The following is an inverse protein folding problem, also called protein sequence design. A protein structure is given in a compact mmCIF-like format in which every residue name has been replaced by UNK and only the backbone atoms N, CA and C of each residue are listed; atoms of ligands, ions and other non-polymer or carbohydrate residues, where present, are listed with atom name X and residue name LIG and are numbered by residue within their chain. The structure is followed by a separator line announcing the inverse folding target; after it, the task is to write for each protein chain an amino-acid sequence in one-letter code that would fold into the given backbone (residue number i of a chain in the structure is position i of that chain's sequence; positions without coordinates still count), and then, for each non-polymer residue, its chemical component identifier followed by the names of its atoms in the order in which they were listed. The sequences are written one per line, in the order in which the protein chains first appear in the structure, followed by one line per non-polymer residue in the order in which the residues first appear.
data_IF_841071137727
#
_entry.id   IF_841071137727
#
_cell.length_a   1.000
_cell.length_b   1.000
_cell.length_c   1.000
_cell.angle_alpha   90.00
_cell.angle_beta   90.00
_cell.angle_gamma   90.00
#
_symmetry.space_group_name_H-M   'P 1'
#
loop_
_entity.id
_entity.type
_entity.pdbx_description
1 polymer ?
#
# COMPACT_ATOMS: atom_id res chain seq x y z
N UNK A 1 -23.74 10.14 22.02
CA UNK A 1 -22.51 10.72 21.73
C UNK A 1 -21.58 10.06 22.18
N UNK A 2 -20.60 9.00 22.01
CA UNK A 2 -19.71 7.85 22.73
C UNK A 2 -18.71 8.94 22.99
N UNK A 3 -18.02 8.98 23.69
CA UNK A 3 -16.65 9.53 24.08
C UNK A 3 -15.69 9.54 23.12
N UNK A 4 -15.35 8.57 22.00
CA UNK A 4 -14.32 7.89 20.91
C UNK A 4 -15.11 8.97 20.17
N UNK A 5 -16.18 9.22 19.76
CA UNK A 5 -16.92 10.00 18.73
C UNK A 5 -16.25 11.62 18.78
N UNK A 6 -16.60 11.92 20.62
CA UNK A 6 -16.18 13.18 20.80
C UNK A 6 -14.07 13.80 20.37
N UNK A 7 -14.05 12.65 20.57
CA UNK A 7 -12.31 12.70 20.55
C UNK A 7 -11.77 12.40 19.08
N UNK A 8 -12.49 12.07 18.21
CA UNK A 8 -12.51 12.22 16.57
C UNK A 8 -12.77 14.04 16.65
N UNK A 9 -13.85 14.66 16.95
CA UNK A 9 -13.79 15.75 16.53
C UNK A 9 -13.08 16.92 17.02
N UNK A 10 -12.76 16.43 18.31
CA UNK A 10 -11.24 17.48 18.72
C UNK A 10 -9.73 16.73 18.93
N UNK A 11 -9.05 16.31 18.01
CA UNK A 11 -8.56 15.51 16.86
C UNK A 11 -7.32 16.78 17.18
N UNK A 12 -6.24 17.18 17.66
CA UNK A 12 -5.42 18.54 17.30
C UNK A 12 -5.09 18.73 16.57
N UNK A 13 -5.29 19.45 15.57
CA UNK A 13 -4.56 20.11 14.36
C UNK A 13 -3.03 20.34 14.81
N UNK A 14 -2.55 19.86 13.70
CA UNK A 14 -0.99 19.75 13.87
C UNK A 14 -0.49 21.37 13.71
N UNK A 15 0.05 22.07 15.21
CA UNK A 15 0.74 23.20 14.81
C UNK A 15 1.28 23.40 15.83
N UNK A 16 2.80 23.30 16.03
CA UNK A 16 3.60 23.76 17.33
C UNK A 16 4.47 22.49 17.85
N UNK A 17 6.14 22.21 17.70
CA UNK A 17 6.88 20.95 17.17
C UNK A 17 7.67 20.16 18.46
N UNK A 18 7.59 21.03 19.49
CA UNK A 18 8.38 20.25 20.61
C UNK A 18 7.39 19.85 22.58
N UNK A 19 6.94 20.64 22.71
CA UNK A 19 6.36 20.07 23.84
C UNK A 19 4.85 19.78 23.72
N UNK A 20 4.21 19.56 22.38
CA UNK A 20 3.30 19.06 21.84
C UNK A 20 3.46 17.55 21.47
N UNK A 21 5.24 17.25 21.30
CA UNK A 21 5.07 15.98 21.18
C UNK A 21 4.43 14.93 22.58
N UNK A 22 5.13 15.06 23.58
CA UNK A 22 4.62 14.44 24.73
C UNK A 22 3.32 14.71 24.99
N UNK A 23 2.47 15.68 25.07
CA UNK A 23 1.07 16.06 25.05
C UNK A 23 0.06 15.21 23.61
N UNK A 24 0.80 15.00 22.74
CA UNK A 24 0.36 14.00 21.59
C UNK A 24 0.46 12.54 21.82
N UNK A 25 1.37 12.09 22.53
CA UNK A 25 1.76 10.86 22.84
C UNK A 25 1.08 10.65 24.07
N UNK A 26 0.94 10.92 25.03
CA UNK A 26 -0.33 10.92 26.03
C UNK A 26 -1.23 10.64 25.43
N UNK A 27 -1.90 11.70 24.56
CA UNK A 27 -3.28 11.50 23.64
C UNK A 27 -2.99 10.02 22.64
N UNK A 28 -2.45 9.45 21.93
CA UNK A 28 -2.69 8.81 21.44
C UNK A 28 -3.13 7.18 22.53
N UNK A 29 -1.74 7.24 23.74
CA UNK A 29 -1.94 5.98 24.50
C UNK A 29 -3.22 5.80 25.35
N UNK A 30 -3.86 7.46 25.61
CA UNK A 30 -5.62 7.54 26.13
C UNK A 30 -6.51 6.74 24.87
N UNK A 31 -5.65 7.35 23.48
CA UNK A 31 -7.11 6.91 22.92
C UNK A 31 -7.27 5.24 22.53
N UNK A 32 -6.00 4.86 22.24
CA UNK A 32 -5.64 3.56 22.44
C UNK A 32 -6.38 2.56 23.26
N UNK A 33 -5.72 2.90 24.86
CA UNK A 33 -6.91 2.60 25.82
C UNK A 33 -8.06 2.48 25.92
N UNK A 34 -9.44 3.30 25.61
CA UNK A 34 -10.22 3.55 25.64
C UNK A 34 -10.79 3.02 24.24
N UNK A 35 -10.25 2.89 23.33
CA UNK A 35 -10.31 1.63 22.22
C UNK A 35 -10.71 0.62 22.78
N UNK A 36 -8.96 -0.05 23.39
CA UNK A 36 -9.32 -1.55 23.92
C UNK A 36 -10.63 -1.26 24.41
N UNK A 37 -10.60 -0.57 25.78
CA UNK A 37 -11.69 -0.60 26.55
C UNK A 37 -13.58 -0.83 25.76
N UNK A 38 -13.28 -0.35 24.40
CA UNK A 38 -14.83 -0.27 23.76
C UNK A 38 -14.71 -1.33 22.86
N UNK A 39 -13.72 -2.14 22.23
CA UNK A 39 -14.21 -3.33 21.62
C UNK A 39 -13.82 -5.01 23.12
N UNK A 40 -13.35 -4.76 24.05
CA UNK A 40 -13.58 -5.40 25.12
C UNK A 40 -15.01 -6.02 25.40
N UNK A 41 -15.82 -4.34 25.54
CA UNK A 41 -16.87 -4.36 25.95
C UNK A 41 -18.21 -4.17 25.80
N UNK A 42 -17.74 -4.33 24.06
CA UNK A 42 -18.89 -4.16 23.15
C UNK A 42 -18.85 -5.76 22.49
N UNK A 43 -20.42 -6.58 22.50
CA UNK A 43 -20.43 -7.54 21.38
C UNK A 43 -19.94 -7.25 19.87
N UNK A 44 -19.17 -8.05 18.95
CA UNK A 44 -19.38 -7.43 17.50
C UNK A 44 -20.71 -7.32 17.23
N UNK A 45 -21.87 -8.12 17.15
CA UNK A 45 -22.92 -8.03 16.54
C UNK A 45 -23.89 -6.43 16.98
N UNK A 46 -23.68 -6.11 17.82
CA UNK A 46 -23.87 -4.80 18.33
C UNK A 46 -22.89 -3.72 17.46
N UNK A 47 -21.37 -3.49 17.05
CA UNK A 47 -21.01 -3.04 16.50
C UNK A 47 -21.03 -3.18 14.75
N UNK A 48 -22.11 -3.81 14.67
CA UNK A 48 -22.44 -3.83 12.86
C UNK A 48 -23.23 -2.68 12.45
N UNK A 49 -22.37 -1.44 12.24
CA UNK A 49 -23.37 -0.19 12.04
C UNK A 49 -21.73 0.81 11.44
N UNK A 50 -22.43 1.43 10.74
CA UNK A 50 -21.82 3.18 10.41
C UNK A 50 -20.61 3.19 11.52
N UNK A 51 -21.39 4.21 12.37
CA UNK A 51 -20.13 4.37 13.82
C UNK A 51 -19.46 3.72 14.17
N UNK A 52 -20.12 2.70 13.95
CA UNK A 52 -18.82 1.87 15.19
C UNK A 52 -17.68 1.13 13.97
N UNK A 53 -18.38 0.90 12.70
CA UNK A 53 -17.06 0.72 11.69
C UNK A 53 -15.78 1.73 11.69
N UNK A 54 -16.68 3.22 11.57
CA UNK A 54 -15.83 4.17 11.57
C UNK A 54 -14.37 4.20 12.37
N UNK A 55 -15.13 3.63 14.13
CA UNK A 55 -14.55 4.09 14.81
C UNK A 55 -13.18 2.93 14.74
N UNK A 56 -13.88 1.08 14.62
CA UNK A 56 -12.88 0.60 14.12
C UNK A 56 -11.98 0.83 13.29
N UNK A 57 -11.99 0.90 12.27
CA UNK A 57 -11.50 1.91 10.72
C UNK A 57 -10.24 2.61 10.98
N UNK A 58 -11.00 3.46 12.22
CA UNK A 58 -9.90 4.96 12.81
C UNK A 58 -8.62 3.98 13.63
N UNK A 59 -8.99 3.27 14.48
CA UNK A 59 -8.01 3.20 15.79
C UNK A 59 -8.21 1.39 15.69
N UNK A 60 -8.22 0.65 15.09
CA UNK A 60 -8.15 -0.86 14.92
C UNK A 60 -6.67 -0.61 14.07
N UNK A 61 -5.86 -1.56 14.90
CA UNK A 61 -4.44 -1.90 14.00
C UNK A 61 -4.44 -2.48 12.77
N UNK A 62 -4.02 -2.74 11.52
CA UNK A 62 -3.74 -3.82 11.19
C UNK A 62 -2.72 -4.16 10.65
N UNK A 63 -1.68 -4.37 11.72
CA UNK A 63 -0.33 -5.27 11.67
C UNK A 63 0.36 -6.16 10.88
N UNK A 64 -0.51 -6.74 10.27
CA UNK A 64 -0.15 -8.51 9.79
C UNK A 64 -0.14 -9.42 10.23
N UNK A 65 -1.02 -9.32 11.39
CA UNK A 65 -0.71 -10.73 12.22
C UNK A 65 -2.33 -11.18 12.36
N UNK A 66 -2.80 -12.15 12.65
CA UNK A 66 -3.64 -12.94 12.84
C UNK A 66 -4.47 -11.70 14.22
N UNK A 67 -5.98 -11.33 14.07
CA UNK A 67 -6.50 -10.63 14.78
C UNK A 67 -7.74 -11.26 15.28
N UNK A 68 -8.25 -11.39 16.85
CA UNK A 68 -9.01 -12.64 17.27
C UNK A 68 -10.49 -11.56 16.33
N UNK A 69 -10.23 -10.44 17.15
CA UNK A 69 -11.52 -9.19 16.42
C UNK A 69 -11.95 -9.17 14.76
N UNK A 70 -11.06 -9.12 14.22
CA UNK A 70 -10.96 -9.23 13.05
C UNK A 70 -11.81 -10.20 11.93
N UNK A 71 -11.34 -11.77 12.76
CA UNK A 71 -11.73 -12.75 12.19
C UNK A 71 -13.11 -12.89 12.61
N UNK A 72 -13.76 -12.38 13.56
CA UNK A 72 -14.92 -11.85 14.28
C UNK A 72 -15.98 -11.31 13.17
N UNK A 73 -15.15 -10.28 12.66
CA UNK A 73 -15.70 -9.09 12.17
C UNK A 73 -16.03 -9.82 10.66
N UNK A 74 -14.90 -10.96 10.15
CA UNK A 74 -15.35 -11.58 8.83
C UNK A 74 -16.47 -12.43 8.73
N UNK A 75 -16.84 -13.17 9.80
CA UNK A 75 -18.34 -13.99 10.05
C UNK A 75 -19.46 -12.82 9.94
N UNK A 76 -18.93 -11.85 10.22
CA UNK A 76 -20.52 -10.45 10.01
C UNK A 76 -20.31 -9.56 9.07
N UNK A 77 -19.03 -10.34 7.91
CA UNK A 77 -19.26 -9.19 6.91
C UNK A 77 -20.85 -9.24 5.85
N UNK A 78 -21.36 -9.86 5.78
CA UNK A 78 -22.74 -10.14 4.90
C UNK A 78 -23.56 -8.33 5.71
N UNK A 79 -23.51 -8.90 6.92
CA UNK A 79 -24.55 -7.95 7.38
C UNK A 79 -24.11 -6.51 7.84
N UNK A 80 -22.46 -6.27 7.65
CA UNK A 80 -21.63 -5.39 7.37
C UNK A 80 -21.98 -4.61 6.02
N UNK A 81 -22.09 -5.47 5.01
CA UNK A 81 -22.34 -4.95 3.41
C UNK A 81 -23.36 -4.19 3.37
N UNK A 82 -24.75 -4.86 3.67
CA UNK A 82 -25.80 -4.88 3.70
C UNK A 82 -26.22 -3.30 4.50
N UNK A 83 -25.91 -3.03 5.84
CA UNK A 83 -25.70 -1.65 6.33
C UNK A 83 -24.67 -0.27 6.56
N UNK A 84 -23.44 -1.17 6.45
CA UNK A 84 -22.48 0.00 5.89
C UNK A 84 -21.87 0.43 4.50
N UNK A 85 -22.16 -1.14 3.52
CA UNK A 85 -21.90 -0.97 1.85
C UNK A 85 -20.66 -1.47 2.26
N UNK A 86 -19.08 -1.90 0.85
CA UNK A 86 -18.39 -2.22 0.84
C UNK A 86 -17.02 -2.03 1.27
N UNK A 87 -16.95 -0.83 2.33
CA UNK A 87 -15.90 -0.19 2.89
C UNK A 87 -15.32 -1.46 4.04
N UNK A 88 -16.16 -2.08 5.02
CA UNK A 88 -15.72 -3.18 5.75
C UNK A 88 -15.09 -4.51 4.79
N UNK A 89 -15.53 -4.64 3.65
CA UNK A 89 -14.58 -5.65 2.87
C UNK A 89 -13.44 -5.37 2.46
N UNK A 90 -13.23 -4.13 1.94
CA UNK A 90 -11.58 -3.30 1.77
C UNK A 90 -10.93 -3.74 2.65
N UNK A 91 -11.29 -3.00 3.86
CA UNK A 91 -10.92 -2.98 5.42
C UNK A 91 -10.06 -4.30 5.76
N UNK A 92 -11.17 -5.39 5.70
CA UNK A 92 -10.84 -6.78 5.97
C UNK A 92 -9.46 -7.38 4.66
N UNK A 93 -10.15 -6.89 3.18
CA UNK A 93 -8.94 -7.07 2.58
C UNK A 93 -7.33 -6.45 2.53
N UNK A 94 -7.72 -5.56 3.43
CA UNK A 94 -6.44 -4.94 3.09
C UNK A 94 -5.53 -5.99 4.55
N UNK A 95 -6.61 -6.17 5.43
CA UNK A 95 -6.15 -7.15 6.94
C UNK A 95 -5.54 -8.76 6.28
N UNK A 96 -6.18 -9.11 5.20
CA UNK A 96 -5.76 -10.77 4.93
C UNK A 96 -4.35 -10.15 4.22
N UNK A 97 -4.34 -9.43 3.28
CA UNK A 97 -3.19 -9.16 2.49
C UNK A 97 -1.73 -8.77 3.28
N UNK A 98 -2.41 -8.15 4.22
CA UNK A 98 -0.79 -7.78 5.16
C UNK A 98 -0.46 -9.30 5.65
N UNK A 99 -1.15 -9.79 6.33
CA UNK A 99 -1.01 -11.24 6.73
C UNK A 99 0.16 -12.09 5.87
N UNK A 100 -0.60 -11.99 4.60
CA UNK A 100 -0.08 -12.77 3.17
C UNK A 100 1.53 -11.91 3.08
N UNK A 101 1.27 -11.07 2.50
CA UNK A 101 2.75 -10.01 2.20
C UNK A 101 3.67 -9.89 3.50
N UNK A 102 3.73 -10.06 5.02
CA UNK A 102 4.34 -10.32 5.50
C UNK A 102 4.91 -11.91 6.08
N UNK A 103 3.76 -13.16 5.65
CA UNK A 103 4.02 -13.77 5.75
C UNK A 103 5.51 -14.47 4.26
N UNK A 104 4.75 -13.81 3.29
CA UNK A 104 5.64 -14.27 2.11
C UNK A 104 7.14 -13.62 1.87
N UNK A 105 7.03 -12.87 2.76
CA UNK A 105 8.45 -11.96 2.78
C UNK A 105 9.56 -12.17 4.17
N UNK A 106 9.15 -13.33 4.75
CA UNK A 106 9.51 -13.48 6.16
C UNK A 106 9.55 -14.77 5.67
N UNK A 107 9.48 -15.66 4.52
CA UNK A 107 9.89 -17.03 4.11
C UNK A 107 9.11 -18.16 4.37
N UNK A 108 7.93 -17.34 4.79
CA UNK A 108 7.02 -18.36 5.92
C UNK A 108 5.67 -18.98 4.65
N UNK A 109 5.90 -19.87 4.30
CA UNK A 109 4.78 -20.67 3.46
C UNK A 109 3.30 -20.77 3.48
N UNK A 110 3.17 -20.34 4.64
CA UNK A 110 1.76 -20.66 5.29
C UNK A 110 1.08 -19.06 4.61
N UNK A 111 1.50 -18.38 4.20
CA UNK A 111 0.64 -17.34 3.38
C UNK A 111 -0.35 -18.02 2.54
N UNK A 112 -0.09 -19.32 1.89
CA UNK A 112 -0.60 -19.82 0.79
C UNK A 112 -2.35 -20.34 1.70
N UNK A 113 -1.91 -20.76 2.49
CA UNK A 113 -3.37 -21.10 3.62
C UNK A 113 -4.60 -19.58 3.41
N UNK A 114 -3.20 -18.45 3.37
CA UNK A 114 -4.76 -17.09 3.61
C UNK A 114 -5.09 -16.55 1.81
N UNK A 115 -4.35 -17.38 0.87
CA UNK A 115 -4.29 -17.57 -0.64
C UNK A 115 -5.77 -18.37 -0.93
N UNK A 116 -6.30 -19.68 -0.17
CA UNK A 116 -7.00 -20.48 0.22
C UNK A 116 -8.50 -19.92 0.84
N UNK A 117 -8.42 -19.50 1.71
CA UNK A 117 -9.29 -18.29 2.31
C UNK A 117 -9.83 -17.28 1.40
N UNK A 118 -9.25 -17.04 0.01
CA UNK A 118 -10.06 -16.03 -1.13
C UNK A 118 -10.94 -16.84 -1.26
N UNK A 119 -11.03 -18.12 -1.38
CA UNK A 119 -12.38 -18.66 -2.16
C UNK A 119 -13.33 -18.83 -1.21
N UNK A 120 -13.03 -19.13 0.08
CA UNK A 120 -13.61 -19.59 1.11
C UNK A 120 -13.91 -18.73 1.59
N UNK A 121 -13.97 -18.47 3.37
CA UNK A 121 -14.36 -18.08 4.21
C UNK A 121 -14.06 -16.20 4.21
N UNK A 122 -13.28 -15.63 3.14
CA UNK A 122 -13.39 -14.86 2.74
C UNK A 122 -13.48 -13.96 1.62
N UNK A 123 -14.56 -15.10 0.41
CA UNK A 123 -15.04 -14.91 -0.43
C UNK A 123 -15.83 -13.52 -0.93
N UNK A 124 -16.69 -13.51 0.15
CA UNK A 124 -17.43 -12.44 0.04
C UNK A 124 -16.51 -10.39 0.01
N UNK A 125 -15.43 -10.75 1.11
CA UNK A 125 -14.25 -9.39 0.88
C UNK A 125 -13.35 -9.48 -0.07
N UNK A 126 -12.76 -10.74 -0.74
CA UNK A 126 -12.82 -10.03 -2.11
C UNK A 126 -13.37 -10.12 -3.65
N UNK A 127 -15.16 -10.01 -3.20
CA UNK A 127 -15.38 -9.75 -4.19
C UNK A 127 -16.02 -8.52 -4.64
N UNK A 128 -14.92 -7.32 -3.64
CA UNK A 128 -14.77 -5.88 -4.21
C UNK A 128 -13.21 -6.37 -5.26
N UNK A 129 -12.69 -6.77 -5.55
CA UNK A 129 -11.52 -7.09 -6.58
C UNK A 129 -12.18 -7.19 -7.77
N UNK A 130 -11.91 -6.69 -9.02
CA UNK A 130 -12.22 -6.80 -10.14
C UNK A 130 -11.75 -8.59 -10.33
N UNK A 131 -12.49 -8.94 -11.27
CA UNK A 131 -12.24 -10.34 -11.38
C UNK A 131 -12.63 -10.57 -13.19
N UNK A 132 -12.15 -9.92 -14.12
CA UNK A 132 -12.31 -10.29 -15.68
C UNK A 132 -11.59 -10.90 -16.24
N UNK A 133 -9.91 -11.07 -16.33
CA UNK A 133 -9.46 -11.91 -16.89
C UNK A 133 -8.85 -12.96 -15.95
N UNK A 134 -8.78 -12.89 -14.58
CA UNK A 134 -8.04 -13.34 -13.70
C UNK A 134 -9.27 -13.46 -12.68
N UNK A 135 -9.64 -14.58 -11.57
CA UNK A 135 -9.98 -14.30 -10.16
C UNK A 135 -8.67 -13.82 -8.98
N UNK A 136 -9.37 -13.41 -8.01
CA UNK A 136 -9.02 -12.65 -7.12
C UNK A 136 -7.66 -13.70 -6.47
N UNK A 137 -8.02 -14.90 -6.54
CA UNK A 137 -7.26 -16.02 -5.62
C UNK A 137 -6.06 -16.05 -6.66
N UNK A 138 -5.72 -16.13 -8.16
CA UNK A 138 -4.68 -16.26 -9.07
C UNK A 138 -4.24 -15.17 -9.12
N UNK A 139 -4.55 -14.05 -8.72
CA UNK A 139 -4.36 -12.66 -8.91
C UNK A 139 -3.27 -12.70 -7.50
N UNK A 140 -3.54 -12.71 -6.67
CA UNK A 140 -2.91 -12.73 -5.33
C UNK A 140 -1.86 -13.86 -4.90
N UNK A 141 -2.26 -15.11 -5.59
CA UNK A 141 -1.13 -16.05 -5.86
C UNK A 141 0.38 -15.19 -6.33
N UNK A 142 0.29 -14.67 -7.87
CA UNK A 142 1.30 -14.36 -8.20
C UNK A 142 1.53 -12.97 -7.51
N UNK A 143 1.46 -12.35 -6.72
CA UNK A 143 1.45 -11.12 -6.17
C UNK A 143 2.46 -11.57 -4.53
N UNK A 144 1.72 -12.72 -4.35
CA UNK A 144 2.66 -13.18 -2.91
C UNK A 144 3.68 -14.13 -3.46
N UNK A 145 3.90 -14.87 -4.45
CA UNK A 145 4.83 -15.67 -4.69
C UNK A 145 6.02 -14.97 -5.05
N UNK A 146 6.17 -13.83 -5.71
CA UNK A 146 6.81 -13.02 -6.15
C UNK A 146 7.14 -12.49 -4.98
N UNK A 147 6.33 -11.43 -3.94
CA UNK A 147 7.18 -10.82 -2.88
C UNK A 147 7.97 -12.07 -2.12
N UNK A 148 7.42 -13.03 -1.89
CA UNK A 148 8.50 -14.45 -1.53
C UNK A 148 9.93 -14.87 -2.18
N UNK A 149 9.42 -14.59 -3.80
CA UNK A 149 10.71 -14.25 -4.66
C UNK A 149 12.07 -13.03 -4.40
N UNK A 150 11.60 -12.12 -4.33
CA UNK A 150 12.12 -11.12 -4.39
C UNK A 150 12.34 -10.36 -3.09
N UNK A 151 12.02 -10.61 -1.57
CA UNK A 151 11.91 -10.62 0.08
C UNK A 151 12.76 -11.35 0.56
N UNK A 152 12.23 -12.34 0.37
CA UNK A 152 13.07 -14.07 0.92
C UNK A 152 14.20 -14.46 0.03
N UNK A 153 13.89 -14.97 -1.06
CA UNK A 153 15.07 -15.73 -1.61
C UNK A 153 16.21 -14.64 -2.23
N UNK A 154 15.47 -13.20 -2.50
CA UNK A 154 16.63 -12.29 -2.94
C UNK A 154 16.65 -12.58 -4.39
N UNK A 155 15.65 -13.08 -5.09
CA UNK A 155 15.60 -13.78 -6.68
C UNK A 155 14.62 -12.79 -7.31
N UNK A 156 15.83 -11.33 -7.93
CA UNK A 156 15.28 -10.20 -8.36
C UNK A 156 14.70 -10.82 -10.09
N UNK A 157 15.54 -11.97 -10.65
CA UNK A 157 15.38 -12.45 -11.71
C UNK A 157 13.35 -13.48 -11.63
N UNK A 158 13.91 -14.36 -11.08
CA UNK A 158 12.55 -15.16 -10.84
C UNK A 158 11.44 -13.68 -10.33
N UNK A 159 11.63 -12.92 -9.65
CA UNK A 159 10.66 -11.91 -9.15
C UNK A 159 10.21 -11.28 -10.92
N UNK A 160 10.82 -11.15 -11.78
CA UNK A 160 10.62 -10.15 -13.03
C UNK A 160 10.19 -11.62 -13.78
N UNK A 161 10.72 -12.48 -13.81
CA UNK A 161 9.61 -13.68 -14.44
C UNK A 161 8.60 -13.81 -14.44
N UNK A 162 8.19 -14.07 -12.80
CA UNK A 162 6.81 -14.24 -12.12
C UNK A 162 5.49 -13.09 -12.90
N UNK A 163 6.37 -11.64 -12.34
CA UNK A 163 5.75 -10.78 -12.46
C UNK A 163 4.87 -10.12 -14.16
N UNK A 164 6.27 -10.86 -15.08
CA UNK A 164 5.40 -10.55 -16.46
C UNK A 164 5.16 -11.76 -17.36
N UNK A 165 4.43 -12.73 -16.43
CA UNK A 165 3.84 -14.22 -16.25
C UNK A 165 2.70 -13.12 -16.24
N UNK A 166 2.37 -12.76 -15.05
CA UNK A 166 1.68 -11.82 -14.18
C UNK A 166 0.39 -10.73 -15.43
N UNK A 167 1.53 -10.42 -15.87
CA UNK A 167 1.11 -9.00 -16.85
C UNK A 167 0.43 -9.75 -18.40
N UNK A 168 1.34 -10.41 -18.66
CA UNK A 168 0.45 -11.56 -19.88
C UNK A 168 -0.78 -11.87 -19.71
N UNK A 169 -0.85 -12.31 -18.36
CA UNK A 169 -2.17 -13.18 -17.73
C UNK A 169 -3.26 -12.17 -17.94
N UNK A 170 -2.95 -11.14 -17.05
CA UNK A 170 -3.49 -10.20 -16.61
C UNK A 170 -4.25 -9.06 -17.94
N UNK A 171 -3.29 -9.07 -19.15
CA UNK A 171 -4.16 -8.44 -19.92
C UNK A 171 -3.99 -6.68 -20.40
N UNK A 172 -5.14 -6.88 -20.96
CA UNK A 172 -6.20 -5.35 -21.10
C UNK A 172 -6.22 -5.09 -19.03
N UNK A 173 -6.74 -5.62 -18.72
CA UNK A 173 -6.66 -5.35 -17.17
C UNK A 173 -6.01 -4.97 -16.17
N UNK A 174 -4.46 -4.95 -17.07
CA UNK A 174 -3.68 -4.28 -16.44
C UNK A 174 -3.86 -2.97 -15.96
N UNK A 175 -3.13 -1.71 -15.05
CA UNK A 175 -3.53 -1.11 -14.61
C UNK A 175 -1.70 0.03 -14.81
N UNK A 176 -1.87 1.38 -14.31
CA UNK A 176 -0.57 2.12 -14.31
C UNK A 176 0.01 1.44 -12.87
N UNK A 177 -0.89 1.23 -11.68
CA UNK A 177 -0.62 1.01 -10.43
C UNK A 177 0.26 -0.22 -10.20
N UNK A 178 -0.48 -1.16 -11.50
CA UNK A 178 -0.05 -2.81 -11.48
C UNK A 178 1.39 -3.09 -11.51
N UNK A 179 2.21 -2.24 -12.55
CA UNK A 179 3.34 -1.71 -13.16
C UNK A 179 3.71 -0.91 -12.12
N UNK A 180 3.66 -0.05 -11.83
CA UNK A 180 4.05 0.74 -10.89
C UNK A 180 4.47 0.12 -9.26
N UNK A 181 3.55 -0.42 -8.45
CA UNK A 181 4.16 -1.21 -7.65
C UNK A 181 4.91 -2.27 -7.82
N UNK A 182 4.91 -3.03 -9.26
CA UNK A 182 5.96 -3.85 -9.70
C UNK A 182 7.48 -3.50 -9.55
N UNK A 183 7.68 -2.50 -10.14
CA UNK A 183 8.96 -1.57 -10.13
C UNK A 183 9.11 -1.06 -8.59
N UNK A 184 8.20 -0.46 -7.83
CA UNK A 184 8.47 0.02 -6.39
C UNK A 184 8.91 -0.84 -5.61
N UNK A 185 8.20 -2.45 -5.77
CA UNK A 185 8.66 -3.40 -4.85
C UNK A 185 10.80 -3.50 -5.25
N UNK A 186 10.75 -3.76 -6.25
CA UNK A 186 12.48 -3.61 -6.23
C UNK A 186 13.41 -2.86 -5.41
N UNK A 187 12.92 -1.65 -5.71
CA UNK A 187 13.30 -0.81 -4.95
C UNK A 187 13.24 -0.95 -3.37
N UNK A 188 11.94 -0.94 -3.21
CA UNK A 188 12.16 -1.76 -1.64
C UNK A 188 12.76 -2.63 -0.38
N UNK A 189 12.71 -3.91 -1.62
CA UNK A 189 13.35 -4.97 -1.25
C UNK A 189 14.79 -4.84 -1.28
N UNK A 190 15.75 -4.23 -2.57
CA UNK A 190 16.86 -3.86 -2.21
C UNK A 190 17.73 -3.08 -2.56
N UNK A 191 16.98 -1.97 -2.74
CA UNK A 191 18.13 -0.35 -2.70
C UNK A 191 17.93 -0.60 -4.53
N UNK A 192 17.88 -1.36 -5.16
CA UNK A 192 18.22 -0.62 -6.22
C UNK A 192 19.60 -1.83 -6.56
N UNK A 193 19.97 -2.56 -5.61
CA UNK A 193 21.34 -3.51 -6.17
C UNK A 193 20.75 -5.11 -6.35
N UNK A 194 20.23 -5.35 -7.25
CA UNK A 194 19.88 -6.67 -8.12
C UNK A 194 21.12 -5.85 -9.58
N UNK A 195 21.09 -7.54 -10.49
CA UNK A 195 21.34 -7.65 -11.79
C UNK A 195 20.78 -6.18 -12.55
N UNK A 196 21.81 -5.50 -13.62
CA UNK A 196 21.40 -4.74 -14.55
C UNK A 196 20.10 -5.49 -15.16
N UNK A 197 19.98 -6.42 -15.87
CA UNK A 197 18.53 -6.93 -16.39
C UNK A 197 17.38 -6.62 -15.88
N UNK A 198 17.02 -6.67 -14.41
CA UNK A 198 15.77 -6.70 -13.39
C UNK A 198 15.98 -5.14 -13.34
N UNK A 199 17.08 -4.42 -13.12
CA UNK A 199 16.82 -2.52 -13.47
C UNK A 199 16.34 -2.45 -14.78
N UNK A 200 16.97 -2.64 -15.74
CA UNK A 200 16.31 -2.45 -17.47
C UNK A 200 14.49 -3.23 -16.92
N UNK A 201 14.33 -4.11 -16.38
CA UNK A 201 13.20 -4.23 -16.56
C UNK A 201 12.24 -3.30 -15.50
N UNK A 202 12.38 -3.10 -14.59
CA UNK A 202 12.09 -2.04 -13.53
C UNK A 202 12.09 -1.11 -14.19
N UNK A 203 12.55 -0.49 -15.28
CA UNK A 203 12.65 0.68 -16.00
C UNK A 203 11.33 0.43 -17.13
N UNK A 204 11.00 -0.79 -17.88
CA UNK A 204 10.36 -1.10 -18.85
C UNK A 204 8.82 -0.84 -18.11
N UNK A 205 8.72 -1.55 -17.05
CA UNK A 205 7.37 -1.04 -16.08
C UNK A 205 7.10 0.27 -15.78
N UNK A 206 7.97 1.00 -15.31
CA UNK A 206 7.73 2.31 -15.19
C UNK A 206 7.25 3.44 -16.43
N UNK A 207 8.51 2.88 -16.64
CA UNK A 207 7.79 3.48 -18.88
C UNK A 207 6.37 3.33 -19.01
N UNK A 208 6.05 1.92 -19.18
CA UNK A 208 4.66 1.41 -19.30
C UNK A 208 3.48 1.72 -18.27
N UNK A 209 4.27 2.39 -17.39
CA UNK A 209 3.05 2.79 -16.01
C UNK A 209 2.59 4.12 -16.16
N UNK A 210 3.76 5.28 -16.81
CA UNK A 210 3.63 6.39 -17.29
C UNK A 210 2.93 6.89 -18.65
N UNK A 211 2.95 5.60 -19.24
CA UNK A 211 1.59 5.63 -20.71
C UNK A 211 0.21 5.59 -20.54
N UNK A 212 -0.39 4.84 -18.79
CA UNK A 212 -1.72 5.19 -19.02
C UNK A 212 -2.03 6.68 -18.92
N UNK A 213 -3.44 7.29 -19.11
CA UNK A 213 -3.96 8.22 -19.28
C UNK A 213 -4.47 8.40 -18.16
N UNK A 214 -5.09 7.21 -17.06
CA UNK A 214 -6.02 7.49 -15.45
C UNK A 214 -5.07 7.42 -14.67
N UNK A 215 -3.71 7.70 -14.86
CA UNK A 215 -2.90 7.96 -13.80
C UNK A 215 -3.31 8.88 -12.83
N UNK A 216 -3.08 8.76 -11.43
CA UNK A 216 -3.44 9.73 -10.66
C UNK A 216 -2.21 10.95 -10.66
N UNK A 217 -2.40 12.31 -10.43
CA UNK A 217 -1.40 12.98 -10.13
C UNK A 217 -0.26 12.56 -9.26
N UNK A 218 -0.63 12.09 -8.06
CA UNK A 218 0.58 11.53 -6.95
C UNK A 218 1.59 10.56 -7.62
N UNK A 219 0.75 9.79 -8.18
CA UNK A 219 1.42 8.53 -8.83
C UNK A 219 2.18 8.72 -9.93
N UNK A 220 1.70 9.55 -11.02
CA UNK A 220 2.50 10.01 -12.20
C UNK A 220 3.89 10.59 -11.39
N UNK A 221 3.88 11.74 -10.35
CA UNK A 221 4.79 12.42 -9.71
C UNK A 221 6.16 11.22 -9.34
N UNK A 222 5.37 9.71 -8.70
CA UNK A 222 6.16 8.44 -8.30
C UNK A 222 6.46 7.79 -9.30
N UNK A 223 6.10 7.95 -10.11
CA UNK A 223 6.78 7.24 -11.07
C UNK A 223 7.66 7.82 -11.68
N UNK A 224 7.95 9.29 -12.25
CA UNK A 224 8.93 9.75 -12.53
C UNK A 224 9.84 10.06 -11.51
N UNK A 225 9.76 10.47 -10.40
CA UNK A 225 10.90 10.27 -9.51
C UNK A 225 11.87 8.61 -9.54
N UNK A 226 10.83 7.83 -9.57
CA UNK A 226 11.41 6.59 -9.71
C UNK A 226 12.05 6.05 -10.56
N UNK A 227 11.52 6.52 -12.18
CA UNK A 227 11.94 6.34 -13.11
C UNK A 227 13.65 7.12 -13.74
N UNK A 228 13.67 8.52 -12.37
CA UNK A 228 14.95 8.83 -12.48
C UNK A 228 15.99 8.71 -11.33
N UNK A 229 15.32 7.08 -10.86
CA UNK A 229 16.30 6.86 -9.56
C UNK A 229 16.79 5.79 -10.46
N UNK A 230 15.83 4.96 -11.02
CA UNK A 230 16.18 4.10 -12.14
C UNK A 230 17.26 4.74 -13.06
N UNK A 231 17.06 5.69 -13.79
CA UNK A 231 18.24 5.94 -14.92
C UNK A 231 19.61 6.17 -14.11
N UNK A 232 19.30 6.68 -13.00
CA UNK A 232 20.55 7.04 -12.13
C UNK A 232 21.28 5.47 -11.87
N UNK A 233 21.13 4.73 -10.93
CA UNK A 233 21.43 3.52 -11.21
C UNK A 233 22.03 3.02 -12.62
N UNK A 234 21.12 2.61 -13.54
CA UNK A 234 21.80 2.66 -15.30
C UNK A 234 23.01 3.50 -15.86
N UNK A 235 23.64 4.61 -14.77
CA UNK A 235 24.32 5.65 -15.22
C UNK A 235 24.21 6.72 -16.43
N UNK A 236 22.83 6.55 -16.43
CA UNK A 236 22.08 7.51 -17.64
C UNK A 236 21.50 8.82 -16.52
N UNK A 237 23.03 9.98 -16.76
CA UNK A 237 22.42 10.77 -15.37
C UNK A 237 21.54 11.82 -16.32
N UNK A 238 21.68 12.21 -17.46
CA UNK A 238 21.18 13.30 -18.05
C UNK A 238 19.62 13.38 -18.21
N UNK A 239 19.09 11.92 -18.28
CA UNK A 239 17.27 11.31 -18.19
C UNK A 239 17.03 11.27 -16.72
N UNK A 240 17.92 11.11 -15.66
CA UNK A 240 17.53 10.83 -14.52
C UNK A 240 16.95 12.49 -14.32
N UNK A 241 17.76 13.46 -14.63
CA UNK A 241 17.57 14.97 -14.13
C UNK A 241 16.49 15.03 -15.19
N UNK A 242 15.75 14.82 -16.22
CA UNK A 242 14.59 15.27 -16.74
C UNK A 242 13.42 14.63 -15.89
N UNK A 243 13.64 13.25 -15.41
CA UNK A 243 12.90 12.45 -14.93
C UNK A 243 12.11 13.44 -13.07
N UNK A 244 13.20 14.01 -12.65
CA UNK A 244 13.32 14.38 -11.80
C UNK A 244 13.08 15.91 -11.66
N UNK A 245 13.07 16.77 -13.10
CA UNK A 245 12.66 17.47 -13.28
C UNK A 245 10.80 18.06 -13.75
N UNK A 246 11.03 16.62 -14.46
CA UNK A 246 9.05 16.26 -14.69
C UNK A 246 8.95 16.70 -13.73
N UNK A 247 8.88 15.25 -12.78
CA UNK A 247 8.54 15.18 -11.14
C UNK A 247 8.26 16.52 -10.46
N UNK A 248 9.45 17.33 -10.63
CA UNK A 248 8.54 18.68 -9.56
C UNK A 248 8.20 19.22 -10.76
N UNK A 249 7.99 19.76 -11.99
CA UNK A 249 6.84 20.18 -12.35
C UNK A 249 5.58 19.74 -12.03
N UNK A 250 5.25 18.52 -12.07
CA UNK A 250 3.79 17.86 -12.06
C UNK A 250 4.15 18.27 -10.65
N UNK A 251 4.58 18.07 -9.76
CA UNK A 251 3.86 18.53 -8.42
C UNK A 251 3.51 19.73 -7.76
N UNK A 252 3.98 20.73 -9.28
CA UNK A 252 3.40 22.10 -9.15
C UNK A 252 1.67 22.06 -9.01
N UNK A 253 0.89 21.03 -9.76
CA UNK A 253 -0.43 20.97 -9.70
C UNK A 253 -0.69 20.79 -8.37
N UNK A 254 -0.13 19.92 -7.61
CA UNK A 254 -0.87 19.77 -5.87
C UNK A 254 -1.67 21.07 -5.45
N UNK A 255 -2.62 20.79 -4.89
CA UNK A 255 -3.37 21.63 -4.24
C UNK A 255 -3.02 21.78 -2.58
N UNK A 256 -2.59 20.43 -1.86
CA UNK A 256 -2.13 20.12 -0.69
C UNK A 256 -0.61 20.80 -0.36
N UNK A 257 -0.73 21.97 -0.10
CA UNK A 257 0.75 22.54 0.31
C UNK A 257 1.44 22.03 1.13
N UNK A 258 1.53 21.39 2.26
CA UNK A 258 2.45 20.66 3.34
C UNK A 258 3.05 19.67 2.07
N UNK A 259 2.02 18.34 1.70
CA UNK A 259 2.24 17.39 0.62
C UNK A 259 3.04 18.10 -0.45
N UNK A 260 3.08 18.77 -1.45
CA UNK A 260 3.62 19.49 -1.67
C UNK A 260 5.19 19.63 -2.05
N UNK A 261 5.08 20.46 -0.63
CA UNK A 261 6.46 20.97 -0.36
C UNK A 261 7.36 19.66 0.21
N UNK A 262 7.06 18.77 1.24
CA UNK A 262 7.53 17.37 1.64
C UNK A 262 8.02 16.85 -0.18
N UNK A 263 6.96 17.00 -1.17
CA UNK A 263 7.37 16.18 -2.07
C UNK A 263 8.40 16.45 -2.95
N UNK A 264 8.50 18.30 -3.32
CA UNK A 264 9.52 19.06 -3.97
C UNK A 264 10.32 19.17 -3.32
N UNK A 265 10.87 18.84 -1.76
CA UNK A 265 11.97 18.66 -0.98
C UNK A 265 12.57 17.71 -1.04
N UNK A 266 12.13 16.20 -1.36
CA UNK A 266 12.34 14.93 -1.79
C UNK A 266 13.03 14.77 -2.89
N UNK A 267 12.23 15.67 -4.16
CA UNK A 267 12.91 15.69 -5.34
C UNK A 267 14.42 16.49 -5.74
N UNK A 268 14.27 17.68 -5.09
CA UNK A 268 15.22 18.65 -5.00
C UNK A 268 16.36 18.32 -4.37
N UNK A 269 16.40 17.34 -3.33
CA UNK A 269 17.36 16.47 -2.50
C UNK A 269 17.74 15.93 -3.50
N UNK A 270 17.46 15.01 -4.39
CA UNK A 270 18.07 13.81 -5.65
C UNK A 270 18.21 14.95 -6.62
N UNK A 271 17.87 15.61 -6.72
CA UNK A 271 18.72 16.20 -7.70
C UNK A 271 20.04 17.13 -7.54
N UNK A 272 20.20 17.45 -6.12
CA UNK A 272 21.59 17.85 -5.55
C UNK A 272 22.33 16.54 -5.40
N UNK A 273 21.81 15.22 -5.21
CA UNK A 273 22.97 14.45 -5.15
C UNK A 273 22.93 13.52 -6.71
N UNK A 274 22.24 13.90 -7.52
CA UNK A 274 22.94 13.64 -9.07
C UNK A 274 23.79 14.60 -9.17
N UNK A 275 24.29 16.14 -8.89
CA UNK A 275 25.09 16.81 -9.69
C UNK A 275 26.31 16.69 -8.50
N UNK A 276 26.38 15.97 -7.53
CA UNK A 276 27.17 15.55 -6.98
C UNK A 276 28.21 14.55 -7.46
N UNK A 277 27.64 13.44 -8.62
CA UNK A 277 28.13 12.19 -9.13
C UNK A 277 28.88 12.83 -10.11
N UNK A 278 29.21 13.80 -10.51
CA UNK A 278 29.65 14.74 -11.82
C UNK A 278 31.07 15.46 -11.38
#
# INVERSE_FOLDING_TARGET
MNLLQKLLERAPGFVGIQEKAVDKQKWITRVEDLYKKYIDKKPIEEMVNRDDFRIIRTFHKIDGQEDPFLEKMIDHLAEYKEKVGNAPAGYLLEYNNKIMSRLARAGKMEYKKYLERIDGDMKLTYSVVPQKTMSARQRFTYLYDAEYLLFYKKDGEGYVTSMDAYFKELGEDARAVDYGMAAQQVYTATGGKVPESVILKTKEWTVKALQYTDISLMDKINFLAMLGDTNKVLREYDEAKKCYNQAFMESMQMEQEMTKAMIQMRIKQKLAALDLIK
#
